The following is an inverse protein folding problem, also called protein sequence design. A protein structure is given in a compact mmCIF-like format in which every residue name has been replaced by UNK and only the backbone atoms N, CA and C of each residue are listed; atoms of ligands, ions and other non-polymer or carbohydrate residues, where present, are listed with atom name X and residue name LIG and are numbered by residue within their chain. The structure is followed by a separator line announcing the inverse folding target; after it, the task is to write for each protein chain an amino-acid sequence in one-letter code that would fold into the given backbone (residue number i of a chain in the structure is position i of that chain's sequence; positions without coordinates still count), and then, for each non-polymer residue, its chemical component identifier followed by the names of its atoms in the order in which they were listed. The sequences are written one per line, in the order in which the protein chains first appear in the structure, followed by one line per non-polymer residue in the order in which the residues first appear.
data_IF_609288485511
#
_entry.id   IF_609288485511
#
_cell.length_a   1.000
_cell.length_b   1.000
_cell.length_c   1.000
_cell.angle_alpha   90.00
_cell.angle_beta   90.00
_cell.angle_gamma   90.00
#
_symmetry.space_group_name_H-M   'P 1'
#
loop_
_entity.id
_entity.type
_entity.pdbx_description
1 polymer ?
#
# COMPACT_ATOMS: atom_id res chain seq x y z
N UNK A 1 -2.86 4.88 17.20
CA UNK A 1 -3.52 5.14 15.77
C UNK A 1 -4.93 4.63 15.33
N UNK A 2 -5.29 5.21 14.63
CA UNK A 2 -6.62 4.80 14.12
C UNK A 2 -6.35 3.94 12.86
N UNK A 3 -7.39 2.68 13.41
CA UNK A 3 -7.71 1.91 12.00
C UNK A 3 -9.12 1.79 12.03
N UNK A 4 -9.68 1.20 10.29
CA UNK A 4 -10.43 1.19 9.73
C UNK A 4 -10.57 0.34 8.60
N UNK A 5 -11.40 -0.34 8.61
CA UNK A 5 -11.55 -1.55 8.24
C UNK A 5 -12.26 -0.88 5.98
N UNK A 6 -11.74 -0.85 5.42
CA UNK A 6 -12.28 -0.56 3.61
C UNK A 6 -13.60 -1.12 3.56
N UNK A 7 -14.30 -0.98 2.21
CA UNK A 7 -15.08 -1.65 1.35
C UNK A 7 -14.64 -3.00 1.36
N UNK A 8 -13.49 -3.68 1.49
CA UNK A 8 -12.23 -4.73 1.03
C UNK A 8 -12.37 -4.97 2.66
N UNK A 9 -13.03 -5.14 3.72
CA UNK A 9 -12.76 -5.37 5.43
C UNK A 9 -11.00 -6.00 5.37
N UNK A 10 -10.62 -6.79 4.39
CA UNK A 10 -9.38 -6.90 5.37
C UNK A 10 -8.09 -6.21 4.72
N UNK A 11 -8.46 -4.98 3.49
CA UNK A 11 -7.98 -3.95 3.87
C UNK A 11 -7.78 -3.33 4.80
N UNK A 12 -7.17 -2.25 5.64
CA UNK A 12 -6.95 -1.43 6.51
C UNK A 12 -6.27 -0.49 6.53
N UNK A 13 -6.81 1.05 6.79
CA UNK A 13 -6.42 2.17 6.31
C UNK A 13 -5.88 2.43 7.90
N UNK A 14 -5.23 2.80 8.43
CA UNK A 14 -3.77 3.35 9.32
C UNK A 14 -3.82 4.70 9.68
N UNK A 15 -4.61 5.16 10.40
CA UNK A 15 -4.26 6.43 10.76
C UNK A 15 -3.21 6.81 11.82
N UNK A 16 -2.17 7.82 11.64
CA UNK A 16 -1.57 7.88 13.11
C UNK A 16 -1.95 9.24 13.92
N UNK A 17 -1.91 9.30 14.81
CA UNK A 17 -1.87 10.58 15.50
C UNK A 17 -0.62 11.22 15.35
N UNK A 18 -0.86 12.42 14.83
CA UNK A 18 0.46 13.25 14.32
C UNK A 18 0.21 14.21 15.24
N UNK A 19 1.63 14.58 16.23
CA UNK A 19 1.49 15.34 17.12
C UNK A 19 2.78 16.84 16.58
N UNK A 20 1.97 18.00 16.47
CA UNK A 20 2.98 18.95 15.61
C UNK A 20 3.01 20.43 16.49
N UNK A 21 4.05 20.79 16.61
CA UNK A 21 4.60 22.30 17.28
C UNK A 21 5.68 22.81 16.80
N UNK A 22 6.25 23.78 17.07
CA UNK A 22 7.19 24.84 16.35
C UNK A 22 8.18 24.40 15.80
N UNK A 23 8.65 23.00 16.04
CA UNK A 23 9.67 21.84 15.43
C UNK A 23 9.87 21.06 14.44
N UNK A 24 8.51 20.89 14.32
CA UNK A 24 7.82 20.14 13.40
C UNK A 24 6.89 18.86 13.59
N UNK A 25 6.71 17.51 13.63
CA UNK A 25 6.14 16.68 13.80
C UNK A 25 6.85 15.48 14.39
N UNK A 26 6.10 14.53 14.84
CA UNK A 26 6.08 13.57 15.62
C UNK A 26 5.25 12.88 15.80
N UNK A 27 5.36 11.36 15.50
CA UNK A 27 3.95 10.11 15.54
C UNK A 27 4.30 8.91 15.60
N UNK A 28 3.75 8.11 15.97
CA UNK A 28 3.69 6.67 16.11
C UNK A 28 3.81 5.92 14.98
N UNK A 29 4.85 5.71 13.65
CA UNK A 29 4.42 5.16 12.50
C UNK A 29 3.80 3.44 12.01
N UNK A 30 3.93 2.93 13.00
CA UNK A 30 3.88 1.98 13.54
C UNK A 30 3.78 1.52 14.86
N UNK A 31 2.71 0.74 15.21
CA UNK A 31 2.58 -0.05 17.10
C UNK A 31 2.23 -1.24 16.70
N UNK A 32 3.24 -2.77 16.57
CA UNK A 32 2.57 -3.77 16.48
C UNK A 32 1.08 -4.35 17.12
N UNK A 33 1.49 -4.07 18.20
CA UNK A 33 0.43 -5.00 19.57
C UNK A 33 -1.12 -4.13 19.14
N UNK A 34 -1.06 -2.70 18.92
CA UNK A 34 -1.96 -2.79 18.59
C UNK A 34 -2.89 -2.74 17.20
N UNK A 35 -1.77 -2.62 16.17
CA UNK A 35 -1.88 -3.09 14.78
C UNK A 35 -2.79 -5.03 15.20
N UNK A 36 -1.54 -5.60 15.83
CA UNK A 36 -2.21 -7.30 15.88
C UNK A 36 -3.91 -6.85 16.74
N UNK A 37 -3.68 -6.55 17.78
CA UNK A 37 -5.69 -6.58 18.27
C UNK A 37 -6.56 -6.26 17.52
N UNK A 38 -5.89 -5.12 16.46
CA UNK A 38 -7.28 -4.40 15.60
C UNK A 38 -7.55 -5.88 14.54
N UNK A 39 -6.45 -6.27 14.14
CA UNK A 39 -6.38 -7.41 12.61
C UNK A 39 -6.78 -8.69 13.51
N UNK A 40 -6.80 -8.95 15.06
CA UNK A 40 -7.24 -10.22 15.53
C UNK A 40 -5.81 -11.81 15.43
N UNK A 41 -5.10 -11.08 14.64
CA UNK A 41 -3.90 -11.96 14.11
C UNK A 41 -2.46 -11.54 14.50
N UNK A 42 -1.38 -12.03 14.12
CA UNK A 42 -0.38 -11.21 14.10
C UNK A 42 0.16 -11.13 12.96
N UNK A 43 0.87 -9.78 12.78
CA UNK A 43 1.43 -9.73 11.63
C UNK A 43 3.25 -8.84 12.31
N UNK A 44 4.08 -9.93 11.02
CA UNK A 44 5.64 -10.18 11.52
C UNK A 44 6.30 -9.10 10.04
N UNK A 45 6.33 -8.09 10.09
CA UNK A 45 7.18 -7.07 9.23
C UNK A 45 8.50 -7.65 9.30
N UNK A 46 9.15 -7.96 8.66
CA UNK A 46 10.53 -8.24 8.47
C UNK A 46 11.82 -7.83 7.71
N UNK A 47 11.00 -7.21 6.60
CA UNK A 47 12.03 -6.13 5.82
C UNK A 47 11.08 -4.82 5.65
N UNK A 48 12.01 -3.74 4.83
CA UNK A 48 11.44 -2.40 4.71
C UNK A 48 11.80 -2.30 3.36
N UNK A 49 11.16 -2.17 2.10
CA UNK A 49 11.48 -1.01 1.11
C UNK A 49 11.35 0.42 0.90
N UNK A 50 12.43 1.02 0.36
CA UNK A 50 12.00 2.28 0.17
C UNK A 50 12.27 3.26 -1.39
N UNK A 51 11.14 3.58 -2.13
CA UNK A 51 11.09 3.79 -3.32
C UNK A 51 11.09 5.41 -3.94
N UNK A 52 12.24 5.65 -4.49
CA UNK A 52 12.28 7.12 -5.25
C UNK A 52 10.92 7.35 -6.45
N UNK A 53 10.46 8.20 -6.54
CA UNK A 53 9.57 8.10 -8.03
C UNK A 53 9.15 9.53 -8.08
N UNK A 54 9.60 9.95 -9.89
CA UNK A 54 9.11 11.10 -10.49
C UNK A 54 7.31 11.04 -10.15
N UNK A 55 6.87 12.64 -10.83
CA UNK A 55 5.30 12.67 -11.12
C UNK A 55 5.22 11.57 -12.55
N UNK A 56 4.19 11.02 -12.06
CA UNK A 56 3.52 9.96 -13.38
C UNK A 56 4.51 9.57 -13.58
N UNK A 57 5.24 8.69 -12.47
CA UNK A 57 5.80 7.00 -12.75
C UNK A 57 4.49 6.58 -11.92
N UNK A 58 4.40 5.02 -12.59
CA UNK A 58 3.20 3.92 -12.00
C UNK A 58 4.18 3.07 -11.67
N UNK A 59 4.30 1.75 -10.80
CA UNK A 59 4.64 1.04 -10.21
C UNK A 59 3.89 0.02 -9.92
N UNK A 60 3.56 -1.34 -10.58
CA UNK A 60 2.14 -2.32 -9.91
C UNK A 60 2.25 -2.98 -11.54
N UNK A 61 1.21 -3.83 -11.58
CA UNK A 61 0.84 -4.15 -10.34
C UNK A 61 1.37 -5.97 -9.71
N UNK A 62 1.60 -5.77 -8.87
CA UNK A 62 2.19 -6.61 -8.22
C UNK A 62 2.16 -7.54 -6.93
N UNK A 63 2.47 -8.65 -7.18
CA UNK A 63 2.23 -9.65 -5.62
C UNK A 63 3.75 -10.93 -5.96
N UNK A 64 3.35 -11.72 -4.60
CA UNK A 64 4.14 -12.56 -5.31
C UNK A 64 3.54 -14.24 -4.95
N UNK A 65 4.15 -15.55 -5.67
CA UNK A 65 3.18 -16.70 -5.88
C UNK A 65 2.91 -16.81 -4.01
N UNK A 66 1.62 -17.77 -4.47
CA UNK A 66 1.48 -18.20 -3.02
C UNK A 66 1.76 -18.44 -1.58
N UNK A 67 2.84 -19.33 -2.25
CA UNK A 67 4.10 -19.57 -1.56
C UNK A 67 5.10 -18.56 -0.92
N UNK A 68 4.75 -17.73 -1.70
CA UNK A 68 5.79 -16.39 -1.47
C UNK A 68 4.91 -15.19 -1.13
N UNK A 69 3.64 -15.35 -0.80
CA UNK A 69 3.04 -14.23 -0.66
C UNK A 69 2.99 -13.49 0.42
N UNK A 70 2.98 -11.88 0.12
CA UNK A 70 3.42 -11.12 1.24
C UNK A 70 2.18 -10.26 1.72
N UNK A 71 2.14 -9.80 2.72
CA UNK A 71 1.74 -8.32 3.33
C UNK A 71 1.77 -7.29 3.07
N UNK A 72 1.62 -6.11 3.03
CA UNK A 72 2.40 -4.89 2.81
C UNK A 72 1.77 -3.79 3.75
N UNK A 73 2.61 -2.88 4.45
CA UNK A 73 1.93 -2.15 4.91
C UNK A 73 2.91 -0.36 4.20
N UNK A 74 2.05 0.29 3.43
CA UNK A 74 2.32 1.64 2.68
C UNK A 74 2.06 2.76 3.09
N UNK A 75 3.32 3.25 3.17
CA UNK A 75 3.20 5.05 3.35
C UNK A 75 4.03 5.50 2.54
N UNK A 76 3.75 6.99 3.04
CA UNK A 76 4.55 8.17 1.77
C UNK A 76 5.29 8.63 2.64
N UNK A 77 6.75 9.06 2.69
CA UNK A 77 7.70 9.46 3.92
C UNK A 77 7.85 10.68 3.29
N UNK A 78 7.44 11.37 1.62
CA UNK A 78 7.70 12.48 1.00
C UNK A 78 6.83 12.30 -0.29
N UNK A 79 5.62 13.55 -0.62
CA UNK A 79 5.11 13.95 -1.22
C UNK A 79 3.93 13.10 -1.66
N UNK A 80 3.03 12.35 -2.74
CA UNK A 80 1.43 11.51 -2.41
C UNK A 80 1.70 11.10 -3.76
N UNK A 81 0.88 10.13 -3.74
CA UNK A 81 0.73 8.80 -4.71
C UNK A 81 -0.86 8.33 -4.65
N UNK A 82 -1.19 8.35 -5.25
CA UNK A 82 -2.44 6.93 -5.69
C UNK A 82 -2.51 5.63 -5.19
N UNK A 83 -2.39 5.40 -4.44
CA UNK A 83 -2.10 3.78 -3.84
C UNK A 83 -3.30 3.06 -4.04
N UNK A 84 -2.98 1.99 -5.13
CA UNK A 84 -4.14 1.06 -5.77
C UNK A 84 -3.90 -0.70 -4.88
N UNK A 85 -4.95 -1.29 -4.49
CA UNK A 85 -4.81 -2.78 -4.38
C UNK A 85 -5.82 -3.27 -4.57
N UNK A 86 -5.82 -4.73 -5.63
CA UNK A 86 -6.89 -5.54 -6.40
C UNK A 86 -6.66 -7.13 -5.45
N UNK A 87 -8.16 -6.99 -5.66
CA UNK A 87 -8.29 -8.52 -4.42
C UNK A 87 -7.71 -9.37 -5.29
N UNK A 88 -6.99 -10.32 -5.67
CA UNK A 88 -6.52 -11.64 -6.71
C UNK A 88 -6.77 -12.82 -5.98
N UNK A 89 -7.34 -13.00 -5.00
CA UNK A 89 -7.65 -14.33 -4.40
C UNK A 89 -8.96 -14.94 -4.60
N UNK A 90 -8.53 -16.09 -5.64
CA UNK A 90 -9.80 -16.66 -6.53
C UNK A 90 -11.06 -17.23 -5.50
N UNK A 91 -12.25 -16.73 -5.94
CA UNK A 91 -13.01 -17.34 -4.88
C UNK A 91 -13.20 -16.47 -4.22
N UNK A 92 -12.39 -15.32 -3.77
CA UNK A 92 -13.03 -14.55 -3.08
C UNK A 92 -14.13 -13.61 -3.68
N UNK A 93 -15.21 -12.81 -3.20
CA UNK A 93 -16.49 -12.23 -3.46
C UNK A 93 -16.22 -10.68 -3.91
N UNK A 94 -15.20 -10.59 -3.36
CA UNK A 94 -14.58 -9.22 -4.17
C UNK A 94 -13.71 -9.60 -5.06
N UNK A 95 -13.06 -11.07 -5.87
CA UNK A 95 -12.17 -11.06 -6.85
C UNK A 95 -12.28 -9.87 -7.84
N UNK A 96 -11.09 -9.37 -8.25
CA UNK A 96 -10.89 -8.66 -9.01
C UNK A 96 -11.08 -6.95 -9.30
N UNK A 97 -11.91 -6.53 -7.58
CA UNK A 97 -12.13 -5.41 -7.40
C UNK A 97 -10.89 -4.27 -6.83
N UNK A 98 -10.92 -3.26 -7.24
CA UNK A 98 -9.84 -2.40 -7.39
C UNK A 98 -10.47 -1.54 -5.97
N UNK A 99 -9.38 -1.07 -5.17
CA UNK A 99 -9.76 -0.23 -3.97
C UNK A 99 -8.55 0.55 -4.62
N UNK A 100 -8.88 2.03 -4.23
CA UNK A 100 -7.71 3.17 -4.09
C UNK A 100 -8.04 4.16 -3.41
N UNK A 101 -6.54 4.87 -2.60
CA UNK A 101 -6.30 5.62 -1.62
C UNK A 101 -5.19 6.14 -1.75
N UNK A 102 -5.62 8.08 -1.90
CA UNK A 102 -4.44 9.21 -1.75
C UNK A 102 -3.78 8.98 -0.52
N UNK A 103 -2.36 8.29 -0.55
CA UNK A 103 -1.89 8.79 0.71
C UNK A 103 -0.44 9.61 0.67
N UNK A 104 0.12 10.32 1.77
CA UNK A 104 0.94 11.62 1.28
C UNK A 104 1.69 11.61 2.38
N UNK A 105 3.12 12.44 2.70
CA UNK A 105 3.40 12.78 3.43
C UNK A 105 3.17 13.52 4.63
N UNK A 106 1.91 14.08 4.43
CA UNK A 106 1.37 15.16 5.31
C UNK A 106 0.39 14.66 6.71
N UNK A 107 -1.22 13.73 6.28
CA UNK A 107 -2.29 12.59 6.74
C UNK A 107 -0.70 11.32 7.51
N UNK A 108 0.19 10.89 6.43
CA UNK A 108 0.86 9.94 7.05
C UNK A 108 0.06 8.26 6.71
N UNK A 109 -0.85 8.74 6.58
CA UNK A 109 -1.89 7.15 6.15
C UNK A 109 -1.29 6.49 5.68
N UNK A 110 -1.48 5.19 6.49
CA UNK A 110 -0.54 3.77 5.32
C UNK A 110 -1.92 2.86 4.92
N UNK A 111 -1.63 2.21 4.05
CA UNK A 111 -2.54 1.49 3.55
C UNK A 111 -2.06 -0.24 4.27
N UNK A 112 -3.24 -1.09 4.97
CA UNK A 112 -2.86 -2.52 5.05
C UNK A 112 -3.38 -3.39 3.86
N UNK A 113 -2.26 -3.92 3.33
CA UNK A 113 -2.68 -4.96 2.06
C UNK A 113 -2.19 -6.00 2.58
N UNK A 114 -2.62 -7.05 2.81
CA UNK A 114 -2.79 -8.90 3.23
C UNK A 114 -2.30 -9.22 2.20
N UNK A 115 -1.78 -10.45 2.28
CA UNK A 115 -2.04 -11.71 1.30
C UNK A 115 -2.77 -12.03 0.50
N UNK A 116 -2.36 -12.02 -0.72
CA UNK A 116 -3.04 -12.81 -1.53
C UNK A 116 -4.14 -11.03 -2.68
N UNK A 117 -3.39 -9.77 -2.16
CA UNK A 117 -3.76 -8.87 -2.98
C UNK A 117 -2.75 -8.40 -4.22
N UNK A 118 -3.33 -7.98 -5.27
CA UNK A 118 -2.15 -6.97 -6.06
C UNK A 118 -1.65 -5.75 -5.46
N UNK A 119 -0.76 -5.03 -5.83
CA UNK A 119 -0.59 -3.67 -5.15
C UNK A 119 0.22 -2.83 -6.36
N UNK A 120 -0.16 -1.28 -6.29
CA UNK A 120 0.68 -0.87 -7.19
C UNK A 120 0.42 0.60 -6.82
N UNK A 121 0.68 1.65 -7.55
CA UNK A 121 0.78 3.24 -7.09
C UNK A 121 1.05 3.92 -8.42
N UNK A 122 0.63 5.16 -8.34
CA UNK A 122 0.91 6.19 -8.86
C UNK A 122 1.05 7.51 -8.68
N UNK A 123 2.67 8.12 -8.87
CA UNK A 123 3.02 9.29 -8.28
C UNK A 123 1.78 10.48 -8.59
N UNK A 124 1.55 11.41 -7.32
CA UNK A 124 0.77 12.41 -7.74
C UNK A 124 1.50 13.88 -7.39
N UNK A 125 2.44 14.10 -6.81
CA UNK A 125 3.16 14.72 -6.83
C UNK A 125 4.33 14.74 -7.57
N UNK A 126 5.07 16.01 -7.33
CA UNK A 126 6.48 16.57 -8.45
C UNK A 126 7.17 14.94 -7.95
N UNK A 127 7.63 14.57 -6.92
CA UNK A 127 8.16 13.53 -6.65
C UNK A 127 7.68 12.66 -5.13
N UNK A 128 7.99 11.16 -5.22
CA UNK A 128 7.31 10.64 -4.15
C UNK A 128 8.88 9.83 -3.37
N UNK A 129 8.56 9.35 -2.12
CA UNK A 129 9.58 8.68 -1.58
C UNK A 129 8.24 7.95 -0.68
N UNK A 130 8.45 6.45 -1.12
CA UNK A 130 7.12 5.64 -0.68
C UNK A 130 8.01 4.62 0.43
N UNK A 131 7.56 4.29 1.14
CA UNK A 131 7.86 2.79 2.63
C UNK A 131 6.65 1.87 2.59
N UNK A 132 7.66 0.67 1.81
CA UNK A 132 6.49 -0.82 2.42
C UNK A 132 7.37 -1.62 2.87
N UNK A 133 6.11 -2.03 4.09
CA UNK A 133 7.07 -3.23 5.04
C UNK A 133 6.58 -3.89 4.68
N UNK A 134 7.05 -5.25 4.46
CA UNK A 134 6.52 -6.96 3.94
C UNK A 134 6.87 -7.57 5.43
N UNK A 135 6.28 -8.74 5.35
CA UNK A 135 6.13 -10.00 6.63
C UNK A 135 6.23 -11.05 5.78
N UNK A 136 7.43 -10.72 4.90
CA UNK A 136 8.03 -12.14 4.09
C UNK A 136 9.21 -11.27 3.26
N UNK A 137 10.39 -12.22 3.51
CA UNK A 137 11.62 -11.36 3.08
C UNK A 137 11.11 -11.53 1.27
N UNK A 138 11.81 -10.77 0.48
CA UNK A 138 11.78 -10.91 -1.19
C UNK A 138 12.89 -11.95 -1.46
N UNK A 139 11.71 -13.01 -2.43
CA UNK A 139 12.98 -13.63 -3.14
C UNK A 139 12.69 -14.05 -4.80
N UNK A 140 13.73 -13.45 -5.55
CA UNK A 140 13.73 -13.43 -6.61
C UNK A 140 12.90 -14.80 -7.47
N UNK A 141 12.46 -14.34 -8.44
CA UNK A 141 12.07 -15.60 -9.24
C UNK A 141 10.07 -15.70 -9.11
N UNK A 142 9.99 -15.22 -7.66
CA UNK A 142 8.65 -15.28 -7.10
C UNK A 142 8.23 -14.01 -6.92
N UNK A 143 8.27 -13.10 -7.91
CA UNK A 143 7.38 -11.81 -8.04
C UNK A 143 6.48 -11.74 -9.64
N UNK A 144 5.28 -12.29 -9.21
CA UNK A 144 4.12 -12.39 -10.04
C UNK A 144 3.87 -10.83 -10.47
N UNK A 145 2.37 -10.49 -11.68
CA UNK A 145 1.77 -9.02 -11.59
C UNK A 145 0.91 -9.41 -12.92
N UNK A 146 0.21 -8.40 -12.84
CA UNK A 146 -0.53 -7.96 -14.08
C UNK A 146 -0.14 -6.18 -14.41
N UNK A 147 -0.75 -6.42 -15.90
CA UNK A 147 0.08 -4.86 -16.52
C UNK A 147 -0.65 -3.95 -15.66
N UNK A 148 -0.37 -2.74 -15.02
CA UNK A 148 -0.77 -1.33 -14.59
C UNK A 148 -2.07 -1.32 -15.74
N UNK A 149 -1.82 -1.22 -16.92
CA UNK A 149 -2.99 -0.50 -18.10
C UNK A 149 -4.43 -1.94 -18.46
N UNK A 150 -4.36 -2.98 -17.69
CA UNK A 150 -5.22 -4.13 -17.91
C UNK A 150 -6.58 -3.47 -17.75
N UNK A 151 -7.28 -3.89 -18.88
CA UNK A 151 -8.96 -3.23 -19.48
C UNK A 151 -10.02 -3.64 -19.08
N UNK A 152 -9.63 -4.77 -17.82
CA UNK A 152 -10.38 -5.35 -17.15
C UNK A 152 -10.50 -4.13 -15.76
N UNK A 153 -9.48 -4.28 -15.03
CA UNK A 153 -9.13 -3.50 -13.80
C UNK A 153 -9.50 -2.11 -14.49
N UNK A 154 -8.89 -1.69 -15.36
CA UNK A 154 -10.05 -0.15 -15.38
C UNK A 154 -9.23 1.07 -14.65
N UNK A 155 -7.64 0.40 -14.11
CA UNK A 155 -7.57 2.03 -12.79
C UNK A 155 -7.29 3.32 -13.33
N UNK A 156 -7.77 4.09 -13.39
CA UNK A 156 -7.58 5.35 -12.86
C UNK A 156 -6.69 6.17 -12.32
N UNK A 157 -5.27 5.55 -12.62
CA UNK A 157 -4.00 6.02 -12.10
C UNK A 157 -4.13 7.66 -11.76
N UNK A 158 -5.02 8.65 -12.09
CA UNK A 158 -5.00 9.86 -11.71
C UNK A 158 -3.98 11.00 -12.45
N UNK A 159 -2.75 10.04 -13.16
CA UNK A 159 -1.76 11.13 -13.84
C UNK A 159 -2.41 11.46 -15.72
N UNK A 160 -1.80 12.35 -16.16
CA UNK A 160 -1.58 12.92 -17.63
C UNK A 160 -1.15 12.11 -17.73
N UNK A 161 -2.30 11.30 -19.18
CA UNK A 161 -1.36 10.19 -19.95
C UNK A 161 -0.28 10.62 -21.15
N UNK A 162 0.79 10.38 -20.62
CA UNK A 162 1.78 10.92 -21.96
C UNK A 162 1.37 10.30 -23.11
N UNK A 163 0.60 11.41 -23.97
CA UNK A 163 0.02 11.30 -25.14
C UNK A 163 1.25 10.67 -26.29
#
# INVERSE_FOLDING_TARGET
MKYTRLEIPELVLCEPKIHKDNRGVVFEAFKKDSFNNFLGFEVDFCQDNISYSKYGVIRGLHTNTLDFAQSKLVSVLQGKILDVAVDFRVGSPSFGKVIFLELDSFENKQLFIPRGFLHGFSVLSQDAIVNIKIDRYFVAGESIGVRYDDKYLNIDWKIKKKI
#
